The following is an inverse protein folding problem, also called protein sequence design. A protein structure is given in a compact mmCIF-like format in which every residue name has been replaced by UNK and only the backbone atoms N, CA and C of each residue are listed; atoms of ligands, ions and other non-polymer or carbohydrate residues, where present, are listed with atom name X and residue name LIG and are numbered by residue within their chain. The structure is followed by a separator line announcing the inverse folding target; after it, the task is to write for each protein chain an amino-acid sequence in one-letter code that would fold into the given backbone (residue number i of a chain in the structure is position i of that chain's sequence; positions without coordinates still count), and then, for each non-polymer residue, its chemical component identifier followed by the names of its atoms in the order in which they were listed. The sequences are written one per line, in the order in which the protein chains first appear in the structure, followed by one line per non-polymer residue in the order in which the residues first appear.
data_IF_661323240820
#
_entry.id   IF_661323240820
#
_cell.length_a   1.000
_cell.length_b   1.000
_cell.length_c   1.000
_cell.angle_alpha   90.00
_cell.angle_beta   90.00
_cell.angle_gamma   90.00
#
_symmetry.space_group_name_H-M   'P 1'
#
loop_
_entity.id
_entity.type
_entity.pdbx_description
1 polymer ?
#
# COMPACT_ATOMS: atom_id res chain seq x y z
N UNK A 1 -12.19 -2.35 1.96
CA UNK A 1 -10.74 -3.18 0.95
C UNK A 1 -10.76 -1.09 0.23
N UNK A 2 -9.83 -1.03 0.16
CA UNK A 2 -9.23 -0.03 -0.45
C UNK A 2 -8.32 -0.65 -1.33
N UNK A 3 -8.56 -0.33 -2.95
CA UNK A 3 -7.02 -0.81 -4.06
C UNK A 3 -7.18 0.16 -5.19
N UNK A 4 -6.18 0.16 -6.09
CA UNK A 4 -5.71 0.88 -6.80
C UNK A 4 -6.44 0.43 -8.37
N UNK A 5 -6.95 0.95 -9.27
CA UNK A 5 -7.85 0.75 -10.48
C UNK A 5 -6.85 -0.41 -11.39
N UNK A 6 -5.66 0.27 -11.44
CA UNK A 6 -4.44 -0.57 -12.60
C UNK A 6 -4.06 -1.83 -11.73
N UNK A 7 -3.96 -1.85 -10.54
CA UNK A 7 -3.25 -3.46 -10.38
C UNK A 7 -4.03 -4.58 -9.76
N UNK A 8 -3.31 -5.68 -11.10
CA UNK A 8 -3.73 -6.83 -10.81
C UNK A 8 -3.00 -7.81 -10.37
N UNK A 9 -3.71 -8.54 -9.42
CA UNK A 9 -3.54 -10.10 -8.50
C UNK A 9 -4.46 -11.02 -8.72
N UNK A 10 -4.28 -11.78 -8.11
CA UNK A 10 -5.24 -13.32 -7.75
C UNK A 10 -5.60 -13.08 -6.85
N UNK A 11 -7.04 -13.85 -6.45
CA UNK A 11 -8.02 -13.78 -5.33
C UNK A 11 -7.50 -14.51 -4.20
N UNK A 12 -6.60 -15.12 -4.27
CA UNK A 12 -5.64 -15.44 -3.36
C UNK A 12 -4.99 -14.65 -2.42
N UNK A 13 -4.49 -13.55 -3.03
CA UNK A 13 -3.64 -12.31 -2.29
C UNK A 13 -5.23 -12.01 -1.46
N UNK A 14 -5.87 -11.10 -2.22
CA UNK A 14 -7.49 -10.43 -1.53
C UNK A 14 -7.52 -11.31 -0.76
N UNK A 15 -7.43 -12.45 -0.40
CA UNK A 15 -8.00 -13.45 0.54
C UNK A 15 -7.23 -13.37 2.01
N UNK A 16 -5.74 -13.15 1.58
CA UNK A 16 -4.77 -13.68 2.54
C UNK A 16 -4.75 -12.34 3.23
N UNK A 17 -5.46 -10.97 2.49
CA UNK A 17 -5.19 -9.65 3.38
C UNK A 17 -6.66 -9.89 3.75
N UNK A 18 -7.58 -9.78 3.73
CA UNK A 18 -9.01 -9.72 4.62
C UNK A 18 -8.61 -10.76 5.73
N UNK A 19 -8.55 -11.96 5.50
CA UNK A 19 -8.63 -13.00 6.65
C UNK A 19 -6.90 -12.75 7.52
N UNK A 20 -6.46 -11.79 7.34
CA UNK A 20 -5.39 -11.07 8.19
C UNK A 20 -6.15 -10.94 9.91
N UNK A 21 -5.40 -11.38 10.87
CA UNK A 21 -5.30 -10.88 11.90
C UNK A 21 -5.94 -8.95 12.07
N UNK A 22 -5.00 -8.34 11.57
CA UNK A 22 -5.10 -6.92 11.78
C UNK A 22 -6.26 -6.43 10.82
N UNK A 23 -6.75 -5.34 11.55
CA UNK A 23 -8.09 -4.49 11.51
C UNK A 23 -7.69 -3.75 10.20
N UNK A 24 -6.57 -3.06 10.01
CA UNK A 24 -6.20 -2.59 9.00
C UNK A 24 -4.54 -2.88 8.92
N UNK A 25 -4.54 -3.18 7.55
CA UNK A 25 -3.52 -3.64 6.98
C UNK A 25 -3.28 -3.42 5.32
N UNK A 26 -2.03 -3.57 4.72
CA UNK A 26 -1.50 -2.69 3.70
C UNK A 26 -1.31 -3.90 2.78
N UNK A 27 -1.37 -4.84 1.87
CA UNK A 27 -0.53 -5.65 1.05
C UNK A 27 0.64 -5.01 0.48
N UNK A 28 1.66 -5.39 0.87
CA UNK A 28 3.43 -5.38 0.52
C UNK A 28 4.31 -6.61 -0.18
N UNK A 29 4.28 -6.14 -0.81
CA UNK A 29 5.14 -7.61 -1.52
C UNK A 29 7.32 -7.22 -1.43
N UNK A 30 7.56 -7.90 -0.23
CA UNK A 30 8.93 -7.72 0.28
C UNK A 30 10.37 -7.87 -0.63
N UNK A 31 10.69 -6.73 -0.93
CA UNK A 31 11.66 -6.99 -2.26
C UNK A 31 12.37 -6.03 -2.00
N UNK A 32 13.37 -5.50 -2.96
CA UNK A 32 13.99 -4.65 -3.07
C UNK A 32 13.26 -3.63 -3.85
N UNK A 33 13.18 -2.14 -3.39
CA UNK A 33 12.50 -0.97 -3.76
C UNK A 33 13.32 0.28 -4.53
N UNK A 34 13.68 0.68 -5.95
CA UNK A 34 13.76 1.15 -6.45
C UNK A 34 12.73 2.94 -6.36
N UNK A 35 13.04 3.82 -6.75
CA UNK A 35 12.85 5.42 -6.33
C UNK A 35 11.42 5.38 -6.76
N UNK A 36 10.41 4.78 -7.84
CA UNK A 36 9.08 5.10 -8.45
C UNK A 36 8.12 4.14 -7.11
N UNK A 37 8.58 2.90 -6.36
CA UNK A 37 7.38 2.31 -5.53
C UNK A 37 7.09 3.04 -4.30
N UNK A 38 6.12 2.83 -3.80
CA UNK A 38 5.31 3.35 -2.32
C UNK A 38 6.47 2.17 -0.97
N UNK A 39 7.48 2.61 -0.76
CA UNK A 39 8.40 2.52 0.40
C UNK A 39 7.42 2.14 1.23
N UNK A 40 7.81 1.06 2.07
CA UNK A 40 7.39 0.46 3.62
C UNK A 40 8.20 0.58 4.24
N UNK A 41 8.04 0.79 5.83
CA UNK A 41 9.35 0.60 6.57
C UNK A 41 8.71 -0.16 7.76
N UNK A 42 9.26 -1.30 8.04
CA UNK A 42 8.87 -2.26 9.25
C UNK A 42 9.65 -2.02 10.56
N UNK A 43 8.33 -1.65 11.34
CA UNK A 43 8.50 -1.05 12.76
C UNK A 43 8.68 -2.26 13.64
N UNK A 44 8.63 -3.55 13.33
CA UNK A 44 8.62 -4.68 14.15
C UNK A 44 7.07 -5.31 14.40
N UNK A 45 6.95 -6.64 14.32
CA UNK A 45 5.67 -7.46 14.79
C UNK A 45 4.49 -7.01 13.74
N UNK A 46 5.20 -7.04 12.39
CA UNK A 46 4.20 -6.69 11.47
C UNK A 46 3.86 -4.84 11.40
N UNK A 47 4.08 -4.42 11.88
CA UNK A 47 3.79 -2.85 12.07
C UNK A 47 4.60 -1.58 11.47
N UNK A 48 3.99 -1.31 10.49
CA UNK A 48 4.24 -0.07 9.45
C UNK A 48 4.61 0.92 10.17
N UNK A 49 6.14 1.34 9.91
CA UNK A 49 6.32 2.69 10.43
C UNK A 49 6.61 3.68 9.77
N UNK A 50 6.66 3.83 8.62
CA UNK A 50 7.10 4.71 7.38
C UNK A 50 6.15 4.52 6.48
N UNK A 51 5.81 5.45 5.42
CA UNK A 51 5.18 4.65 3.73
C UNK A 51 5.92 6.16 3.45
N UNK A 52 5.50 5.82 2.16
CA UNK A 52 5.94 6.95 1.00
C UNK A 52 6.77 6.80 -0.22
N UNK A 53 6.99 7.26 -1.31
CA UNK A 53 7.41 7.03 -2.12
C UNK A 53 9.40 7.87 -2.19
N UNK A 54 8.86 9.16 -1.32
CA UNK A 54 10.75 9.56 -0.99
C UNK A 54 11.59 9.10 0.12
N UNK A 55 10.85 7.63 0.81
CA UNK A 55 11.42 6.93 2.03
C UNK A 55 13.02 6.33 1.35
N UNK A 56 14.24 6.68 2.04
CA UNK A 56 15.29 6.02 1.74
C UNK A 56 15.51 4.45 1.09
N UNK A 57 16.01 4.29 -0.48
CA UNK A 57 15.52 2.72 -0.46
C UNK A 57 16.26 1.64 0.30
N UNK A 58 17.62 1.44 0.86
CA UNK A 58 18.23 1.01 1.35
C UNK A 58 17.62 0.82 2.75
N UNK A 59 16.42 1.64 3.19
CA UNK A 59 16.08 0.99 4.44
C UNK A 59 14.71 0.60 4.57
N UNK A 60 13.84 0.42 3.23
CA UNK A 60 12.67 -0.10 2.84
C UNK A 60 12.38 -1.87 2.84
N UNK A 61 11.02 -2.19 3.56
CA UNK A 61 11.09 -3.70 3.50
C UNK A 61 10.74 -3.86 2.33
N UNK A 62 10.04 -3.11 1.71
CA UNK A 62 9.27 -3.70 0.53
C UNK A 62 8.08 -2.62 -0.05
N UNK A 63 7.29 -2.92 -1.08
CA UNK A 63 6.73 -1.89 -1.58
C UNK A 63 5.22 -2.09 -1.49
N UNK A 64 4.38 -1.34 -0.86
CA UNK A 64 2.90 -0.88 -0.74
C UNK A 64 2.07 -1.23 -2.30
N UNK A 65 1.79 -2.40 -2.72
CA UNK A 65 0.89 -3.01 -4.26
C UNK A 65 -0.38 -2.00 -4.22
N UNK A 66 -1.08 -1.48 -3.92
CA UNK A 66 -2.04 -0.37 -3.94
C UNK A 66 -3.33 -0.98 -3.28
N UNK A 67 -2.75 -2.29 -2.62
CA UNK A 67 -4.35 -3.17 -2.06
C UNK A 67 -4.47 -2.71 -0.29
N UNK A 68 -5.08 -2.66 0.07
CA UNK A 68 -5.37 -1.98 1.84
C UNK A 68 -6.44 -2.80 2.12
N UNK A 69 -6.80 -2.85 3.08
CA UNK A 69 -7.71 -3.47 4.61
C UNK A 69 -7.87 -2.30 5.17
N UNK A 70 -8.63 -1.54 5.69
CA UNK A 70 -9.33 -0.75 6.39
C UNK A 70 -10.26 -0.75 7.13
N UNK A 71 -9.61 -0.21 8.31
CA UNK A 71 -10.66 -0.41 9.31
C UNK A 71 -11.94 0.36 9.36
N UNK A 72 -13.05 0.50 9.89
CA UNK A 72 -14.18 1.83 10.02
C UNK A 72 -13.56 2.46 10.99
N UNK A 73 -12.57 2.75 12.09
CA UNK A 73 -12.08 3.47 12.59
C UNK A 73 -11.03 4.03 11.85
N UNK A 74 -10.09 3.36 11.45
CA UNK A 74 -9.00 3.98 10.57
C UNK A 74 -9.36 5.07 9.24
N UNK A 75 -10.91 4.45 9.03
CA UNK A 75 -11.59 4.85 7.41
C UNK A 75 -11.52 6.76 7.87
N UNK A 76 -12.11 6.63 9.30
CA UNK A 76 -12.15 8.15 9.68
C UNK A 76 -10.50 9.28 9.45
N UNK A 77 -9.93 8.49 10.55
CA UNK A 77 -8.79 9.24 10.63
C UNK A 77 -8.41 9.77 8.67
N UNK A 78 -8.07 8.14 7.85
CA UNK A 78 -7.65 8.62 6.69
C UNK A 78 -8.51 9.80 6.00
N UNK A 79 -10.10 10.06 6.02
CA UNK A 79 -10.76 11.03 5.40
C UNK A 79 -10.13 12.25 5.60
N UNK A 80 -10.06 12.79 7.04
CA UNK A 80 -9.84 13.78 7.76
C UNK A 80 -8.32 14.14 6.95
N UNK A 81 -7.15 13.09 6.91
CA UNK A 81 -5.76 13.22 6.61
C UNK A 81 -6.21 13.64 5.51
N UNK A 82 -6.67 12.97 4.44
CA UNK A 82 -7.24 12.94 2.92
C UNK A 82 -7.41 14.85 2.99
N UNK A 83 -8.21 14.99 3.46
CA UNK A 83 -9.08 16.77 3.26
C UNK A 83 -7.93 17.20 3.59
N UNK A 84 -7.09 17.39 4.73
CA UNK A 84 -5.59 17.98 5.63
C UNK A 84 -4.61 18.33 4.34
N UNK A 85 -4.65 16.80 3.60
CA UNK A 85 -3.82 17.06 2.54
C UNK A 85 -3.98 17.78 1.33
N UNK A 86 -5.46 17.85 0.49
CA UNK A 86 -5.81 18.15 -0.33
C UNK A 86 -5.82 20.17 -0.01
N UNK A 87 -6.14 20.19 1.03
CA UNK A 87 -6.39 21.81 2.05
C UNK A 87 -4.81 22.21 1.55
N UNK A 88 -3.68 21.70 2.10
CA UNK A 88 -2.15 21.88 1.89
C UNK A 88 -1.72 21.87 1.20
N UNK A 89 -2.34 21.96 -0.29
CA UNK A 89 -2.04 22.02 -2.00
C UNK A 89 -1.40 20.06 -2.40
N UNK A 90 -1.79 19.47 -1.62
CA UNK A 90 -1.35 18.13 -2.31
C UNK A 90 -2.35 17.32 -3.51
N UNK A 91 -3.65 18.27 -3.77
CA UNK A 91 -4.33 17.98 -4.75
C UNK A 91 -3.53 16.50 -5.53
N UNK A 92 -2.50 16.70 -5.94
CA UNK A 92 -1.50 15.80 -7.46
C UNK A 92 -1.06 15.15 -6.50
N UNK A 93 -1.34 14.88 -4.86
CA UNK A 93 -0.10 13.87 -4.56
C UNK A 93 -1.03 12.68 -4.15
N UNK A 94 -0.48 11.50 -4.50
CA UNK A 94 -0.72 9.97 -4.09
C UNK A 94 -1.12 9.97 -2.59
N UNK A 95 -2.21 9.34 -2.78
CA UNK A 95 -3.38 9.15 -1.46
C UNK A 95 -2.31 8.43 -0.58
N UNK A 96 -1.33 7.64 -0.13
CA UNK A 96 -0.48 7.28 0.77
C UNK A 96 0.37 8.20 1.12
N UNK A 97 0.34 9.65 0.88
CA UNK A 97 0.75 10.55 1.66
C UNK A 97 0.05 11.27 2.60
N UNK A 98 -1.51 10.89 2.59
CA UNK A 98 -2.21 11.25 3.67
C UNK A 98 -1.73 9.76 4.44
N UNK A 99 -2.10 8.88 4.67
CA UNK A 99 -1.57 7.62 5.24
C UNK A 99 -0.24 7.67 6.38
N UNK A 100 0.92 8.47 6.04
CA UNK A 100 1.78 8.64 6.66
C UNK A 100 1.68 9.74 8.01
N UNK A 101 1.09 10.29 7.98
CA UNK A 101 0.99 11.60 9.13
C UNK A 101 0.08 10.57 10.25
N UNK A 102 -0.43 9.61 9.88
CA UNK A 102 -1.77 8.69 10.71
C UNK A 102 -1.37 7.72 11.93
N UNK A 103 0.43 7.27 11.15
CA UNK A 103 1.15 6.58 11.83
C UNK A 103 1.70 6.56 13.48
N UNK A 104 1.58 7.96 13.71
CA UNK A 104 1.93 8.33 15.33
C UNK A 104 0.44 8.34 15.94
N UNK A 105 -0.51 8.41 15.34
CA UNK A 105 -1.70 8.42 16.09
C UNK A 105 -2.83 6.30 15.99
N UNK A 106 -2.56 5.99 15.07
CA UNK A 106 -3.19 4.43 14.49
C UNK A 106 -2.22 3.87 14.40
N UNK A 107 -2.34 2.65 15.00
CA UNK A 107 -1.20 1.23 14.33
C UNK A 107 -2.13 0.78 12.88
N UNK A 108 -0.74 0.71 12.00
CA UNK A 108 -0.83 -0.55 10.60
C UNK A 108 -0.09 -1.11 10.92
N UNK A 109 -0.20 -2.37 10.11
CA UNK A 109 0.16 -3.09 9.92
C UNK A 109 0.83 -3.45 8.51
N UNK A 110 1.03 -4.50 7.79
CA UNK A 110 1.17 -5.40 6.79
C UNK A 110 0.96 -6.17 6.70
N UNK A 111 0.61 -6.83 5.53
CA UNK A 111 0.64 -8.75 4.61
C UNK A 111 1.40 -8.67 3.74
N UNK A 112 2.27 -9.58 3.83
CA UNK A 112 3.65 -10.00 3.12
C UNK A 112 2.61 -10.65 1.63
N UNK A 113 2.93 -10.17 0.89
CA UNK A 113 2.14 -10.77 -0.62
C UNK A 113 2.91 -10.93 -1.34
N UNK A 114 4.04 -11.18 -1.30
CA UNK A 114 5.56 -11.48 -2.03
C UNK A 114 5.07 -13.15 -2.66
N UNK A 115 4.47 -13.72 -2.56
CA UNK A 115 4.04 -14.83 -3.01
C UNK A 115 3.07 -15.24 -4.06
N UNK A 116 2.56 -13.85 -4.06
CA UNK A 116 1.58 -13.80 -5.23
C UNK A 116 2.09 -12.84 -6.53
N UNK A 117 1.94 -13.24 -7.63
CA UNK A 117 2.31 -12.02 -9.12
C UNK A 117 1.26 -11.01 -8.25
N UNK A 118 1.99 -10.05 -8.49
CA UNK A 118 1.03 -8.43 -8.68
C UNK A 118 1.85 -7.90 -9.66
N UNK A 119 1.50 -6.96 -10.54
CA UNK A 119 1.62 -5.70 -11.30
C UNK A 119 0.75 -4.75 -11.52
N UNK A 120 1.29 -3.48 -11.71
CA UNK A 120 0.38 -2.28 -12.56
C UNK A 120 0.72 -2.51 -13.93
N UNK A 121 -0.79 -2.06 -14.70
CA UNK A 121 -1.25 -1.76 -15.84
C UNK A 121 -1.19 0.16 -16.52
N UNK A 122 0.02 0.44 -16.60
CA UNK A 122 0.37 1.16 -17.36
C UNK A 122 0.13 1.64 -19.13
N UNK A 123 1.17 0.22 -19.41
CA UNK A 123 0.83 0.42 -20.86
C UNK A 123 0.68 -1.45 -21.43
N UNK A 124 0.11 -0.82 -22.86
CA UNK A 124 -0.31 -2.09 -23.27
C UNK A 124 0.24 -3.41 -23.09
N UNK A 125 1.96 -3.32 -23.37
CA UNK A 125 3.07 -4.28 -22.86
C UNK A 125 2.56 -5.14 -21.55
N UNK A 126 2.09 -3.99 -20.45
CA UNK A 126 2.09 -4.74 -19.11
C UNK A 126 0.68 -5.35 -19.40
N UNK A 127 -0.40 -4.55 -20.12
CA UNK A 127 -1.60 -5.90 -20.23
C UNK A 127 -1.69 -7.06 -21.08
N UNK A 128 -0.67 -6.93 -21.83
CA UNK A 128 -0.71 -8.54 -22.32
C UNK A 128 0.33 -9.77 -21.95
N UNK A 129 1.22 -8.65 -20.74
CA UNK A 129 2.00 -9.68 -19.98
C UNK A 129 0.90 -9.99 -18.48
N UNK A 130 0.54 -9.09 -18.65
CA UNK A 130 -0.88 -10.00 -17.25
C UNK A 130 -2.10 -10.67 -17.88
N UNK A 131 -2.25 -10.50 -19.51
CA UNK A 131 -3.03 -11.68 -19.78
C UNK A 131 -2.49 -13.09 -20.06
N UNK A 132 -1.16 -13.02 -19.62
CA UNK A 132 -0.30 -14.64 -19.83
C UNK A 132 0.08 -14.66 -18.81
N UNK A 133 0.09 -13.68 -17.47
CA UNK A 133 -0.01 -14.12 -16.21
C UNK A 133 -0.65 -14.94 -15.25
N UNK A 134 -2.36 -14.50 -15.62
CA UNK A 134 -3.66 -14.67 -14.81
C UNK A 134 -4.40 -14.73 -15.91
#
# INVERSE_FOLDING_TARGET
ILMNADVVYPKALLRKLINSKHETALAVDIKSCGREEVKVIDGGADRIVAIGKELIETQCLGEFIGVAKLSKDFCKYFSKSLDDLIESGGLNDYFEAAIHPILGKKEIHYVDVSKFPCMEIDFIEDLEEARALF
#
